data_IF_951697585227
#
_entry.id   IF_951697585227
#
_cell.length_a   1.000
_cell.length_b   1.000
_cell.length_c   1.000
_cell.angle_alpha   90.00
_cell.angle_beta   90.00
_cell.angle_gamma   90.00
#
_symmetry.space_group_name_H-M   'P 1'
#
loop_
_entity.id
_entity.type
_entity.pdbx_description
1 polymer ?
#
# COMPACT_ATOMS: atom_id res chain seq x y z
N UNK A 1 5.58 31.25 -27.10
CA UNK A 1 6.75 31.36 -27.58
C UNK A 1 7.22 31.01 -29.11
N UNK A 2 8.22 31.58 -29.62
CA UNK A 2 8.49 31.46 -31.31
C UNK A 2 9.13 30.34 -31.42
N UNK A 3 8.94 29.29 -32.21
CA UNK A 3 9.29 28.05 -32.45
C UNK A 3 10.55 27.58 -32.11
N UNK A 4 11.65 28.35 -32.93
CA UNK A 4 13.02 28.48 -33.28
C UNK A 4 13.35 29.12 -31.58
N UNK A 5 13.15 29.20 -30.73
CA UNK A 5 13.58 29.38 -29.23
C UNK A 5 13.21 28.59 -28.14
N UNK A 6 12.22 28.07 -28.62
CA UNK A 6 11.75 26.52 -28.22
C UNK A 6 12.55 25.71 -28.28
N UNK A 7 12.59 25.74 -29.69
CA UNK A 7 13.57 24.18 -30.29
C UNK A 7 15.21 24.37 -29.24
N UNK A 8 15.51 25.46 -29.48
CA UNK A 8 17.03 25.65 -28.02
C UNK A 8 16.60 25.51 -27.12
N UNK A 9 15.50 25.60 -26.33
CA UNK A 9 15.27 25.51 -25.20
C UNK A 9 15.34 24.13 -24.70
N UNK A 10 15.07 23.04 -25.75
CA UNK A 10 14.63 21.86 -25.57
C UNK A 10 16.57 20.99 -26.06
N UNK A 11 16.82 21.80 -26.78
CA UNK A 11 17.93 21.41 -26.72
C UNK A 11 19.23 21.38 -25.41
N UNK A 12 19.50 23.07 -25.19
CA UNK A 12 20.13 23.11 -24.05
C UNK A 12 19.57 22.34 -22.82
N UNK A 13 18.05 21.64 -22.59
CA UNK A 13 17.95 20.96 -21.46
C UNK A 13 18.27 19.64 -21.68
N UNK A 14 18.49 18.82 -23.10
CA UNK A 14 18.96 17.17 -23.22
C UNK A 14 20.52 17.81 -23.21
N UNK A 15 20.91 18.63 -23.17
CA UNK A 15 22.53 18.99 -22.84
C UNK A 15 22.86 19.51 -21.02
N UNK A 16 22.05 19.75 -20.78
CA UNK A 16 22.21 20.21 -19.60
C UNK A 16 22.84 19.24 -18.19
N UNK A 17 24.02 19.15 -17.68
CA UNK A 17 24.17 18.10 -16.57
C UNK A 17 23.63 18.35 -15.15
N UNK A 18 22.62 19.64 -15.20
CA UNK A 18 21.77 19.57 -13.76
C UNK A 18 21.20 18.82 -13.31
N UNK A 19 20.22 18.46 -14.40
CA UNK A 19 19.29 17.71 -14.10
C UNK A 19 19.46 16.25 -14.59
N UNK A 20 19.72 15.63 -13.74
CA UNK A 20 19.98 14.09 -13.94
C UNK A 20 18.64 13.55 -14.67
N UNK A 21 18.38 12.57 -15.28
CA UNK A 21 17.46 12.06 -16.33
C UNK A 21 17.00 11.00 -15.11
N UNK A 22 15.24 10.96 -15.26
CA UNK A 22 14.31 10.46 -14.48
C UNK A 22 14.80 9.45 -14.39
N UNK A 23 14.89 8.30 -12.93
CA UNK A 23 15.32 7.06 -12.79
C UNK A 23 14.30 6.27 -11.87
N UNK A 24 13.59 5.75 -12.49
CA UNK A 24 12.35 4.72 -12.34
C UNK A 24 12.62 3.79 -11.14
N UNK A 25 14.05 3.11 -11.16
CA UNK A 25 14.74 2.32 -10.13
C UNK A 25 15.02 2.73 -9.04
N UNK A 26 14.98 4.10 -7.90
CA UNK A 26 14.88 4.95 -6.87
C UNK A 26 13.87 3.64 -6.19
N UNK A 27 14.11 3.54 -4.95
CA UNK A 27 13.45 2.44 -4.09
C UNK A 27 11.88 3.36 -3.82
N UNK A 28 11.05 2.57 -3.74
CA UNK A 28 9.14 3.12 -3.36
C UNK A 28 9.21 4.11 -1.69
N UNK A 29 9.77 3.69 -1.18
CA UNK A 29 10.47 3.97 -0.12
C UNK A 29 11.79 5.89 -0.03
N UNK A 30 11.04 6.83 -0.15
CA UNK A 30 11.79 7.77 -0.81
C UNK A 30 11.01 8.22 -2.46
N UNK A 31 10.21 7.95 -2.71
CA UNK A 31 10.47 8.09 -4.46
C UNK A 31 8.93 9.33 -4.72
N UNK A 32 8.33 9.37 -3.71
CA UNK A 32 7.61 10.82 -4.20
C UNK A 32 8.68 11.85 -3.66
N UNK A 33 9.27 11.86 -2.42
CA UNK A 33 10.17 12.51 -2.30
C UNK A 33 11.14 12.57 -3.57
N UNK A 34 11.99 11.59 -4.05
CA UNK A 34 12.59 12.21 -5.08
C UNK A 34 11.82 12.45 -6.29
N UNK A 35 10.95 12.20 -6.72
CA UNK A 35 9.99 12.87 -7.51
C UNK A 35 9.54 14.55 -7.55
N UNK A 36 9.28 14.90 -6.28
CA UNK A 36 9.45 16.34 -5.79
C UNK A 36 10.56 16.85 -6.35
N UNK A 37 11.37 16.71 -5.63
CA UNK A 37 13.54 17.07 -5.77
C UNK A 37 13.39 17.56 -7.21
N UNK A 38 13.21 16.50 -7.87
CA UNK A 38 13.92 16.09 -9.60
C UNK A 38 12.88 17.23 -10.04
N UNK A 39 11.51 17.80 -9.93
CA UNK A 39 10.43 18.53 -10.79
C UNK A 39 11.17 19.89 -10.07
N UNK A 40 11.60 19.94 -8.63
CA UNK A 40 12.34 21.03 -8.24
C UNK A 40 13.57 21.78 -9.11
N UNK A 41 14.38 20.70 -9.26
CA UNK A 41 15.49 21.02 -9.92
C UNK A 41 15.36 21.22 -11.66
N UNK A 42 14.62 20.36 -12.14
CA UNK A 42 14.01 20.72 -13.66
C UNK A 42 13.44 22.42 -13.59
N UNK A 43 12.76 22.48 -12.68
CA UNK A 43 11.87 23.75 -12.76
C UNK A 43 12.85 24.83 -12.50
N UNK A 44 13.93 24.95 -11.75
CA UNK A 44 14.91 25.61 -11.55
C UNK A 44 15.88 26.01 -13.08
N UNK A 45 16.20 25.23 -13.44
CA UNK A 45 16.73 24.71 -14.77
C UNK A 45 16.48 25.02 -16.02
N UNK A 46 14.94 24.83 -15.99
CA UNK A 46 14.32 25.71 -17.06
C UNK A 46 14.07 27.22 -17.01
N UNK A 47 14.20 27.17 -15.82
CA UNK A 47 14.26 28.85 -15.69
C UNK A 47 15.38 29.55 -15.71
N UNK A 48 16.39 29.26 -15.39
CA UNK A 48 17.89 29.02 -16.35
C UNK A 48 18.11 29.56 -17.23
N UNK A 49 17.75 28.06 -18.31
CA UNK A 49 17.88 27.97 -19.64
C UNK A 49 16.96 28.80 -20.23
N UNK A 50 15.58 29.21 -19.86
CA UNK A 50 14.48 30.22 -20.68
C UNK A 50 15.00 31.52 -20.95
N UNK A 51 16.28 32.40 -19.46
CA UNK A 51 16.76 33.04 -19.63
C UNK A 51 18.07 33.00 -20.81
N UNK A 52 19.01 32.42 -20.95
CA UNK A 52 19.74 32.09 -21.75
C UNK A 52 19.37 32.11 -23.29
N UNK A 53 18.26 31.33 -23.39
CA UNK A 53 17.55 31.53 -24.51
C UNK A 53 16.61 33.11 -25.23
N UNK A 54 16.75 33.68 -24.49
CA UNK A 54 15.67 34.95 -24.30
C UNK A 54 14.28 34.66 -24.62
N UNK A 55 13.52 33.69 -23.77
CA UNK A 55 12.63 33.12 -23.07
C UNK A 55 12.03 33.94 -21.66
N UNK A 56 11.00 34.86 -21.78
CA UNK A 56 10.15 34.79 -20.45
C UNK A 56 9.44 33.23 -20.36
N UNK A 57 10.02 32.75 -19.01
CA UNK A 57 9.13 31.93 -18.31
C UNK A 57 7.74 32.15 -18.37
N UNK A 58 7.46 33.42 -18.11
CA UNK A 58 5.28 33.74 -17.90
C UNK A 58 4.97 33.09 -19.03
N UNK A 59 5.65 32.91 -20.83
CA UNK A 59 5.86 32.63 -21.84
C UNK A 59 5.08 31.27 -22.06
N UNK A 60 5.60 30.31 -20.98
CA UNK A 60 5.59 28.98 -21.38
C UNK A 60 4.02 28.53 -20.48
N UNK A 61 3.46 27.89 -22.14
CA UNK A 61 1.98 27.36 -21.72
C UNK A 61 2.26 25.49 -20.82
N UNK A 62 1.48 25.22 -20.22
CA UNK A 62 1.85 23.92 -19.80
C UNK A 62 1.62 22.85 -20.46
N UNK A 63 1.57 22.97 -22.11
CA UNK A 63 2.23 22.21 -23.25
C UNK A 63 3.24 22.30 -23.30
N UNK A 64 4.16 23.28 -23.60
CA UNK A 64 5.46 23.09 -23.26
C UNK A 64 5.96 22.94 -21.53
N UNK A 65 6.07 22.94 -20.84
CA UNK A 65 6.56 22.45 -19.59
C UNK A 65 6.33 20.91 -19.95
N UNK A 66 5.29 20.43 -20.35
CA UNK A 66 4.86 18.76 -20.60
C UNK A 66 6.13 18.21 -21.71
N UNK A 67 6.27 19.11 -22.72
CA UNK A 67 7.09 18.62 -23.88
C UNK A 67 8.61 18.40 -22.56
N UNK A 68 9.10 19.50 -21.86
CA UNK A 68 10.15 19.87 -21.36
C UNK A 68 10.47 18.29 -20.69
N UNK A 69 9.44 18.14 -19.87
CA UNK A 69 9.66 16.90 -19.23
C UNK A 69 9.71 15.94 -19.50
N UNK A 70 8.96 15.70 -20.44
CA UNK A 70 8.93 14.10 -21.42
C UNK A 70 10.62 14.20 -22.34
N UNK A 71 11.33 15.51 -22.51
CA UNK A 71 12.65 14.87 -22.85
C UNK A 71 13.33 14.40 -21.93
N UNK A 72 13.23 14.68 -20.51
CA UNK A 72 14.07 14.41 -19.33
C UNK A 72 13.51 12.52 -18.75
N UNK A 73 12.28 12.42 -19.51
CA UNK A 73 11.87 11.21 -19.03
C UNK A 73 12.44 9.85 -20.18
N UNK A 74 13.07 8.45 -19.52
CA UNK A 74 13.07 7.54 -20.48
C UNK A 74 11.85 6.70 -21.36
N UNK A 75 12.43 6.51 -22.22
CA UNK A 75 11.22 6.28 -22.92
C UNK A 75 10.05 5.07 -22.58
N UNK A 76 11.14 4.22 -21.77
CA UNK A 76 9.87 3.51 -20.89
C UNK A 76 8.90 4.43 -19.79
N UNK A 77 9.33 5.16 -19.18
CA UNK A 77 8.35 6.05 -18.34
C UNK A 77 7.31 6.32 -19.24
N UNK A 78 7.78 7.58 -20.89
CA UNK A 78 6.86 8.09 -21.40
C UNK A 78 5.82 6.85 -21.82
N UNK A 79 6.29 5.80 -22.23
CA UNK A 79 5.33 4.94 -22.85
C UNK A 79 4.41 4.06 -21.82
N UNK A 80 4.97 3.86 -20.30
CA UNK A 80 3.87 3.87 -19.18
C UNK A 80 3.30 4.91 -18.95
N UNK A 81 3.24 6.43 -18.78
CA UNK A 81 2.18 7.29 -18.78
C UNK A 81 1.36 7.26 -20.26
N UNK A 82 1.67 7.62 -21.15
CA UNK A 82 0.57 7.30 -21.94
C UNK A 82 -0.30 6.09 -22.32
N UNK A 83 0.31 4.93 -21.65
CA UNK A 83 -1.02 3.63 -21.75
C UNK A 83 -2.00 4.05 -20.15
N UNK A 84 -1.18 4.57 -19.22
CA UNK A 84 -1.88 5.04 -18.48
C UNK A 84 -3.22 5.83 -18.62
N UNK A 85 -2.61 6.77 -19.40
CA UNK A 85 -3.64 7.95 -19.77
C UNK A 85 -5.01 7.09 -20.88
N UNK A 86 -4.05 6.37 -21.80
CA UNK A 86 -5.36 6.17 -22.38
C UNK A 86 -6.43 5.44 -21.59
N UNK A 87 -6.01 4.44 -20.69
CA UNK A 87 -6.72 3.62 -19.98
C UNK A 87 -7.68 4.49 -18.48
N UNK A 88 -7.41 5.19 -18.12
CA UNK A 88 -7.40 5.87 -16.94
C UNK A 88 -8.45 6.92 -17.14
N UNK A 89 -8.00 8.02 -18.00
CA UNK A 89 -7.96 9.35 -18.51
C UNK A 89 -9.03 9.81 -19.18
N UNK A 90 -10.07 8.77 -19.24
CA UNK A 90 -11.53 8.87 -19.95
C UNK A 90 -11.23 10.11 -21.66
N UNK A 91 -10.26 9.71 -22.32
CA UNK A 91 -10.00 9.68 -23.37
C UNK A 91 -8.76 11.12 -23.46
N UNK A 92 -8.51 11.68 -22.32
CA UNK A 92 -7.22 12.40 -22.60
C UNK A 92 -5.67 12.39 -22.93
N UNK A 93 -5.21 12.54 -23.72
CA UNK A 93 -3.89 12.46 -24.33
C UNK A 93 -2.72 13.22 -23.67
N UNK A 94 -1.11 12.39 -23.49
CA UNK A 94 -0.40 13.41 -23.43
C UNK A 94 -0.23 14.48 -22.99
N UNK A 95 -0.75 14.59 -24.12
CA UNK A 95 -0.49 16.35 -24.93
C UNK A 95 -1.20 17.05 -24.24
N UNK A 96 -2.86 16.75 -23.65
CA UNK A 96 -3.61 17.50 -23.32
C UNK A 96 -3.90 18.21 -21.42
N UNK A 97 -2.86 17.32 -20.94
CA UNK A 97 -2.88 16.94 -19.72
C UNK A 97 -1.91 18.31 -18.90
N UNK A 98 -2.68 19.04 -18.01
CA UNK A 98 -2.05 19.96 -17.30
C UNK A 98 -0.43 19.74 -17.00
N UNK A 99 0.28 20.91 -16.56
CA UNK A 99 1.51 19.71 -16.20
C UNK A 99 1.27 19.49 -14.07
N UNK A 100 0.62 20.23 -13.96
CA UNK A 100 0.10 19.67 -12.42
C UNK A 100 -0.31 18.56 -12.47
N UNK A 101 -1.67 17.82 -13.25
CA UNK A 101 -1.82 16.72 -13.65
C UNK A 101 -0.65 15.89 -14.04
N UNK A 102 0.26 15.99 -15.07
CA UNK A 102 1.15 15.35 -15.44
C UNK A 102 2.28 14.92 -14.39
N UNK A 103 2.61 15.64 -13.34
CA UNK A 103 2.81 15.55 -12.12
C UNK A 103 2.51 14.63 -11.10
N UNK A 104 1.12 14.74 -10.83
CA UNK A 104 0.84 13.36 -10.12
C UNK A 104 0.28 12.42 -10.94
N UNK A 105 0.11 12.04 -12.24
CA UNK A 105 0.25 10.69 -12.85
C UNK A 105 1.21 10.14 -12.32
N UNK A 106 2.38 11.35 -12.66
CA UNK A 106 3.88 10.04 -12.36
C UNK A 106 4.16 9.91 -10.86
N UNK A 107 3.44 10.64 -9.80
CA UNK A 107 3.57 10.18 -8.70
C UNK A 107 2.14 8.74 -8.57
N UNK A 108 1.64 8.92 -9.09
CA UNK A 108 0.69 8.06 -9.21
C UNK A 108 0.88 6.15 -10.09
N UNK A 109 1.88 6.33 -10.98
CA UNK A 109 2.59 5.49 -11.75
C UNK A 109 3.35 4.99 -11.10
N UNK A 110 4.30 5.50 -10.51
CA UNK A 110 6.01 5.25 -9.62
C UNK A 110 5.47 5.27 -8.61
N UNK A 111 4.91 6.01 -7.96
CA UNK A 111 4.39 5.57 -6.42
C UNK A 111 3.45 4.91 -6.37
N UNK A 112 4.02 3.35 -5.85
CA UNK A 112 2.20 2.66 -5.04
C UNK A 112 2.49 3.84 -3.80
N UNK A 113 0.87 4.55 -4.50
CA UNK A 113 0.17 5.14 -3.33
C UNK A 113 -0.03 4.29 -2.18
N UNK A 114 0.23 4.41 -1.32
CA UNK A 114 0.29 3.30 0.11
C UNK A 114 -1.66 3.79 0.21
N UNK A 115 -2.45 2.92 0.99
CA UNK A 115 -3.69 3.49 1.05
C UNK A 115 -3.26 4.23 2.48
N UNK A 116 -3.98 5.41 2.55
CA UNK A 116 -3.84 6.38 4.12
C UNK A 116 -3.77 5.47 4.97
N UNK A 117 -4.77 4.94 5.24
CA UNK A 117 -4.68 4.38 6.63
C UNK A 117 -3.50 3.06 6.77
N UNK A 118 -2.56 2.85 5.86
CA UNK A 118 -1.87 2.49 6.06
C UNK A 118 -0.29 3.04 6.00
N UNK A 119 -0.18 4.22 5.51
CA UNK A 119 0.69 5.34 5.57
C UNK A 119 0.35 6.15 7.05
N UNK A 120 -0.93 5.71 7.62
CA UNK A 120 -0.77 6.60 9.14
C UNK A 120 -0.10 5.34 10.49
N UNK A 121 -0.76 4.40 9.98
CA UNK A 121 0.31 3.06 10.61
C UNK A 121 1.44 2.74 10.41
N UNK A 122 1.99 3.02 9.27
CA UNK A 122 3.62 3.14 9.15
C UNK A 122 4.32 4.13 9.88
N UNK A 123 3.71 5.67 10.12
CA UNK A 123 4.36 6.71 11.05
C UNK A 123 3.88 6.25 12.58
N UNK A 124 2.51 5.99 13.06
CA UNK A 124 2.09 6.17 14.38
C UNK A 124 2.00 4.66 14.88
N UNK A 125 2.11 3.71 13.93
CA UNK A 125 1.66 2.18 14.61
C UNK A 125 2.38 2.01 15.24
N UNK A 126 2.53 0.29 15.48
CA UNK A 126 3.48 -0.41 16.72
C UNK A 126 4.75 -0.75 15.80
N UNK A 127 4.63 -1.00 14.58
CA UNK A 127 5.88 -0.68 13.69
C UNK A 127 6.12 0.31 12.94
N UNK A 128 6.21 1.44 13.60
CA UNK A 128 6.62 3.10 13.25
C UNK A 128 8.28 2.96 12.76
N UNK A 129 8.38 3.69 11.49
CA UNK A 129 9.57 3.73 10.93
C UNK A 129 11.12 3.95 12.14
N UNK A 130 11.19 2.84 12.07
CA UNK A 130 12.91 2.80 13.14
C UNK A 130 13.58 3.25 12.36
N UNK A 131 14.65 4.11 12.60
CA UNK A 131 16.16 4.51 12.39
C UNK A 131 17.28 3.44 11.65
N UNK A 132 17.46 3.11 10.65
CA UNK A 132 18.24 2.16 9.90
C UNK A 132 19.63 2.04 10.92
N UNK A 133 20.43 1.25 11.49
CA UNK A 133 21.66 0.83 12.08
C UNK A 133 22.88 1.96 11.14
N UNK A 134 22.39 2.38 9.98
CA UNK A 134 23.60 3.08 9.20
C UNK A 134 23.23 4.35 8.71
N UNK A 135 22.37 5.13 9.38
CA UNK A 135 21.65 6.29 8.90
C UNK A 135 22.14 7.27 10.31
N UNK A 136 22.81 8.49 9.94
CA UNK A 136 22.74 9.71 10.96
C UNK A 136 20.98 9.79 11.16
N UNK A 137 20.93 10.13 12.66
CA UNK A 137 19.97 11.23 12.99
C UNK A 137 19.40 12.13 12.25
N UNK A 138 20.33 12.93 11.99
CA UNK A 138 19.86 14.37 10.74
C UNK A 138 18.87 13.45 9.52
N UNK A 139 19.80 12.67 8.62
CA UNK A 139 19.79 12.50 7.43
C UNK A 139 18.16 11.32 8.08
N UNK A 140 17.63 10.65 8.92
CA UNK A 140 16.90 9.77 9.39
C UNK A 140 15.71 11.17 9.62
N UNK A 141 15.88 11.73 10.18
CA UNK A 141 14.43 13.22 10.82
C UNK A 141 14.30 13.53 9.53
N UNK A 142 15.70 13.82 8.15
CA UNK A 142 15.38 14.43 6.48
C UNK A 142 14.31 13.60 5.98
N UNK A 143 14.95 12.21 5.71
CA UNK A 143 14.28 10.71 5.11
C UNK A 143 12.75 10.89 5.39
N UNK A 144 12.52 10.89 6.79
CA UNK A 144 11.35 10.45 7.64
C UNK A 144 10.42 12.10 7.09
N UNK A 145 10.51 13.29 7.32
CA UNK A 145 9.75 14.24 6.98
C UNK A 145 9.73 13.94 5.05
N UNK A 146 10.59 13.79 4.40
CA UNK A 146 10.52 13.95 2.83
C UNK A 146 9.55 12.86 1.95
N UNK A 147 9.07 11.42 3.24
CA UNK A 147 8.27 10.80 3.32
C UNK A 147 7.33 10.57 3.54
N UNK A 148 6.86 11.50 4.87
CA UNK A 148 5.36 11.70 5.01
C UNK A 148 4.55 11.82 3.70
N UNK A 149 3.56 11.05 4.37
CA UNK A 149 2.49 10.81 3.51
C UNK A 149 1.67 12.35 2.90
N UNK A 150 1.20 12.71 1.94
CA UNK A 150 0.20 13.66 1.53
C UNK A 150 -0.82 14.47 2.80
N UNK A 151 -1.30 12.67 3.45
CA UNK A 151 -2.47 13.15 4.18
C UNK A 151 -1.64 13.87 5.73
N UNK A 152 -0.79 13.71 5.83
CA UNK A 152 -0.19 14.06 7.22
C UNK A 152 0.31 15.51 7.11
N UNK A 153 -0.02 16.15 6.13
CA UNK A 153 0.09 17.65 6.33
C UNK A 153 -0.90 18.76 5.51
N UNK A 154 -2.30 18.52 6.58
CA UNK A 154 -3.41 19.09 6.49
C UNK A 154 -2.87 20.96 6.39
N UNK A 155 -3.92 21.63 5.30
CA UNK A 155 -3.51 22.82 5.53
C UNK A 155 -4.96 24.39 5.70
N UNK A 156 -6.09 23.31 5.87
CA UNK A 156 -7.35 23.94 5.87
C UNK A 156 -7.93 22.48 6.58
N UNK A 157 -9.01 23.50 7.61
CA UNK A 157 -9.93 23.30 8.65
C UNK A 157 -10.92 21.91 8.24
N UNK A 158 -11.38 21.87 6.35
CA UNK A 158 -11.35 20.56 6.34
C UNK A 158 -10.48 19.45 6.26
N UNK A 159 -9.51 19.50 5.73
CA UNK A 159 -8.38 18.75 5.81
C UNK A 159 -7.81 18.06 7.19
N UNK A 160 -8.35 19.26 7.99
CA UNK A 160 -7.47 18.80 9.45
C UNK A 160 -8.82 17.85 10.11
N UNK A 161 -10.46 17.92 9.35
CA UNK A 161 -11.43 16.86 10.29
C UNK A 161 -11.11 15.56 9.15
N UNK A 162 -10.87 15.62 8.17
CA UNK A 162 -10.28 14.98 7.50
C UNK A 162 -9.40 13.80 7.98
N UNK A 163 -7.97 14.58 7.91
CA UNK A 163 -6.71 13.84 8.60
C UNK A 163 -7.55 12.77 10.24
N UNK A 164 -8.63 13.80 11.01
CA UNK A 164 -9.00 13.17 12.84
C UNK A 164 -9.49 11.78 12.13
N UNK A 165 -10.29 11.76 11.16
CA UNK A 165 -11.27 10.76 10.40
C UNK A 165 -10.40 9.89 10.57
N UNK A 166 -9.36 9.94 9.38
CA UNK A 166 -8.28 8.83 8.86
C UNK A 166 -7.56 8.36 10.18
N UNK A 167 -7.02 9.24 10.93
CA UNK A 167 -6.51 8.36 12.31
C UNK A 167 -7.59 7.74 13.16
N UNK A 168 -8.59 7.97 13.54
CA UNK A 168 -9.86 6.77 13.90
C UNK A 168 -9.98 5.89 12.84
N UNK A 169 -10.11 5.95 11.85
CA UNK A 169 -9.97 4.66 10.58
C UNK A 169 -9.03 4.05 11.03
N UNK A 170 -7.66 4.36 11.05
CA UNK A 170 -6.52 4.06 10.84
C UNK A 170 -6.38 3.05 12.53
N UNK A 171 -6.72 3.85 13.66
CA UNK A 171 -7.00 2.88 15.00
C UNK A 171 -7.81 1.91 15.24
N UNK A 172 -9.35 1.83 14.25
CA UNK A 172 -10.03 0.66 14.28
C UNK A 172 -9.05 -0.05 13.34
N UNK A 173 -8.70 -0.08 12.36
CA UNK A 173 -8.11 -0.76 11.22
C UNK A 173 -7.11 -1.87 11.97
N UNK A 174 -5.99 -0.82 13.28
CA UNK A 174 -5.03 -1.37 13.50
C UNK A 174 -5.85 -2.52 14.83
N UNK A 175 -7.35 -2.64 15.56
CA UNK A 175 -7.91 -2.94 16.10
C UNK A 175 -8.32 -4.04 15.76
N UNK A 176 -8.27 -4.33 14.33
CA UNK A 176 -8.87 -5.84 14.04
C UNK A 176 -7.81 -7.01 13.84
N UNK A 177 -8.22 -8.35 14.58
CA UNK A 177 -7.08 -9.09 14.56
C UNK A 177 -7.63 -9.95 12.97
N UNK A 178 -8.74 -9.80 12.36
CA UNK A 178 -9.36 -9.96 10.63
C UNK A 178 -8.66 -9.43 9.50
N UNK A 179 -7.54 -10.46 9.19
CA UNK A 179 -6.48 -9.68 8.28
C UNK A 179 -7.66 -9.77 6.63
N UNK A 180 -8.82 -10.59 6.61
CA UNK A 180 -9.95 -10.52 5.85
C UNK A 180 -10.57 -9.45 5.81
N UNK A 181 -10.97 -9.23 6.34
CA UNK A 181 -11.96 -7.74 6.89
C UNK A 181 -10.98 -6.45 6.50
N UNK A 182 -9.41 -6.55 6.76
CA UNK A 182 -9.03 -5.68 6.94
C UNK A 182 -8.72 -5.34 5.19
N UNK A 183 -8.19 -6.50 4.19
CA UNK A 183 -8.06 -6.31 2.95
C UNK A 183 -9.23 -5.90 1.99
N UNK A 184 -10.69 -6.24 2.55
CA UNK A 184 -12.15 -5.48 1.60
C UNK A 184 -12.09 -3.78 2.22
N UNK A 185 -11.38 -3.63 3.67
CA UNK A 185 -11.32 -2.65 4.57
C UNK A 185 -10.68 -1.46 3.25
N UNK A 186 -9.42 -1.97 2.58
CA UNK A 186 -8.44 -0.93 1.91
C UNK A 186 -9.01 -1.37 0.56
N UNK A 187 -10.36 -1.71 0.00
CA UNK A 187 -10.95 -1.67 -1.05
C UNK A 187 -11.64 -0.46 -1.14
N UNK A 188 -12.63 0.26 0.13
CA UNK A 188 -13.12 1.37 0.02
C UNK A 188 -12.76 2.46 -0.25
N UNK A 189 -13.44 3.20 -1.68
CA UNK A 189 -12.81 4.50 -2.52
C UNK A 189 -12.77 5.41 -1.01
N UNK A 190 -11.44 6.31 -1.26
CA UNK A 190 -11.22 7.56 -0.11
C UNK A 190 -12.42 8.44 0.19
N UNK A 191 -12.72 8.17 -1.31
CA UNK A 191 -13.74 9.64 -1.37
C UNK A 191 -14.81 9.24 -0.87
N UNK A 192 -15.14 8.14 -0.04
CA UNK A 192 -16.63 7.27 0.27
C UNK A 192 -15.56 6.91 2.01
N UNK A 193 -14.80 6.72 2.21
CA UNK A 193 -13.90 6.10 3.05
C UNK A 193 -14.53 7.39 4.54
N UNK A 194 -15.23 6.63 5.15
CA UNK A 194 -15.60 7.65 6.52
C UNK A 194 -15.59 6.61 7.73
N UNK A 195 -15.23 6.92 8.87
CA UNK A 195 -14.69 5.49 9.83
C UNK A 195 -16.05 4.65 10.26
N UNK A 196 -17.31 5.76 10.03
CA UNK A 196 -18.98 5.01 10.04
C UNK A 196 -18.78 3.98 9.27
N UNK A 197 -18.68 4.34 7.81
CA UNK A 197 -18.42 3.37 6.70
C UNK A 197 -17.28 2.02 6.83
N UNK A 198 -16.44 2.33 7.57
CA UNK A 198 -15.29 0.93 7.72
C UNK A 198 -16.32 -0.16 8.64
N UNK A 199 -16.79 0.67 9.97
CA UNK A 199 -17.19 -0.06 11.03
C UNK A 199 -18.56 -0.63 10.41
N UNK A 200 -19.18 -0.50 9.66
CA UNK A 200 -20.56 -0.78 8.46
C UNK A 200 -19.91 -2.04 7.55
N UNK A 201 -19.46 -1.78 6.76
CA UNK A 201 -18.20 -2.76 6.61
C UNK A 201 -17.69 -3.38 7.05
N UNK A 202 -16.60 -3.59 8.12
CA UNK A 202 -16.21 -4.67 9.03
C UNK A 202 -17.05 -5.30 9.17
N UNK A 203 -18.52 -4.94 10.07
CA UNK A 203 -19.70 -5.70 10.84
C UNK A 203 -20.45 -6.56 9.80
N UNK A 204 -20.29 -5.96 8.16
CA UNK A 204 -20.97 -6.91 7.04
C UNK A 204 -20.32 -8.06 6.84
N UNK A 205 -18.92 -8.20 6.57
CA UNK A 205 -17.89 -9.01 6.43
C UNK A 205 -18.15 -9.81 7.26
N UNK A 206 -17.73 -9.26 8.74
CA UNK A 206 -17.45 -10.38 9.79
C UNK A 206 -18.56 -11.22 9.78
N UNK A 207 -20.00 -10.87 9.86
CA UNK A 207 -21.46 -11.47 9.84
C UNK A 207 -21.34 -12.47 8.33
N UNK A 208 -20.66 -12.32 6.98
CA UNK A 208 -20.51 -12.57 6.36
C UNK A 208 -19.50 -13.92 6.58
N UNK A 209 -18.03 -13.73 7.17
CA UNK A 209 -17.88 -14.92 7.54
C UNK A 209 -18.14 -15.65 8.53
N UNK A 210 -18.31 -15.39 9.58
CA UNK A 210 -19.35 -16.19 10.38
C UNK A 210 -20.64 -16.99 10.01
N UNK A 211 -21.43 -16.28 8.81
CA UNK A 211 -22.34 -17.32 8.22
C UNK A 211 -21.48 -18.19 7.46
N UNK A 212 -20.72 -17.97 6.44
CA UNK A 212 -19.84 -19.43 5.75
C UNK A 212 -19.28 -20.11 6.99
N UNK A 213 -18.59 -19.79 7.70
CA UNK A 213 -17.97 -21.19 8.75
C UNK A 213 -18.85 -21.78 9.11
N UNK A 214 -20.00 -21.35 9.34
CA UNK A 214 -20.95 -22.33 10.29
C UNK A 214 -21.73 -22.97 9.55
N UNK A 215 -22.08 -22.83 7.82
CA UNK A 215 -23.02 -23.49 6.68
C UNK A 215 -21.41 -24.73 6.35
N UNK A 216 -20.21 -24.59 6.34
CA UNK A 216 -19.46 -25.23 6.57
C UNK A 216 -18.79 -26.28 7.57
N UNK A 217 -19.00 -26.17 8.73
CA UNK A 217 -19.43 -26.60 10.53
C UNK A 217 -20.57 -27.30 9.82
N UNK A 218 -21.76 -27.07 9.48
CA UNK A 218 -23.08 -27.99 9.03
C UNK A 218 -22.40 -28.93 8.12
N UNK A 219 -21.90 -28.56 6.83
CA UNK A 219 -21.98 -29.55 5.81
C UNK A 219 -20.69 -30.76 6.15
N UNK A 220 -19.55 -30.14 7.10
CA UNK A 220 -18.95 -31.25 7.89
C UNK A 220 -19.28 -31.98 8.64
N UNK A 221 -20.53 -31.91 9.14
CA UNK A 221 -21.26 -33.17 10.29
C UNK A 221 -23.15 -33.46 9.10
N UNK A 222 -22.58 -33.59 7.94
CA UNK A 222 -23.44 -34.76 7.33
C UNK A 222 -22.08 -35.73 7.46
N UNK A 223 -22.05 -36.71 8.62
CA UNK A 223 -22.41 -38.19 8.70
C UNK A 223 -23.00 -38.84 7.87
N UNK A 224 -22.74 -39.09 6.41
CA UNK A 224 -23.98 -39.94 6.14
C UNK A 224 -24.43 -41.63 6.82
N UNK A 225 -25.55 -41.02 7.21
CA UNK A 225 -26.16 -41.85 7.98
C UNK A 225 -26.22 -43.16 6.66
N UNK A 226 -25.53 -44.40 6.77
CA UNK A 226 -26.01 -45.53 5.79
C UNK A 226 -27.17 -45.86 6.22
N UNK A 227 -28.71 -45.64 5.11
CA UNK A 227 -29.90 -46.08 5.38
C UNK A 227 -29.30 -47.75 6.00
N UNK A 228 -30.28 -48.00 6.95
CA UNK A 228 -30.00 -49.82 7.53
C UNK A 228 -30.64 -50.44 6.67
N UNK A 229 -29.74 -51.13 5.63
CA UNK A 229 -30.75 -52.17 5.25
C UNK A 229 -31.18 -53.42 5.97
N UNK A 230 -32.29 -53.24 6.36
CA UNK A 230 -32.82 -54.38 6.93
C UNK A 230 -33.04 -55.96 5.72
N UNK A 231 -32.01 -56.48 6.33
CA UNK A 231 -31.96 -57.52 5.59
C UNK A 231 -31.85 -58.71 6.51
N UNK A 232 -32.98 -59.55 6.28
CA UNK A 232 -32.85 -60.53 7.45
C UNK A 232 -32.27 -61.42 6.51
N UNK A 233 -31.66 -62.23 7.56
CA UNK A 233 -31.14 -64.00 7.67
C UNK A 233 -30.51 -64.59 8.66
N UNK A 234 -30.88 -65.51 9.33
CA UNK A 234 -30.57 -66.19 10.23
C UNK A 234 -29.50 -66.85 10.11
N UNK A 235 -28.45 -67.33 10.96
CA UNK A 235 -27.44 -68.40 11.13
C UNK A 235 -26.95 -68.53 12.14
N UNK A 236 -26.68 -69.17 12.92
CA UNK A 236 -26.35 -69.93 14.06
C UNK A 236 -24.78 -69.73 14.18
N UNK A 237 -24.33 -69.46 15.07
CA UNK A 237 -22.76 -69.57 15.17
C UNK A 237 -22.01 -69.28 17.17
N UNK A 238 -22.43 -70.62 17.63
CA UNK A 238 -21.61 -70.51 18.84
C UNK A 238 -20.28 -70.19 19.04
N UNK A 239 -19.90 -69.40 19.75
CA UNK A 239 -18.51 -69.08 20.25
C UNK A 239 -18.43 -68.34 21.82
N UNK A 240 -18.33 -69.33 22.78
CA UNK A 240 -18.01 -68.59 24.01
C UNK A 240 -16.63 -68.31 24.10
N UNK A 241 -15.92 -67.23 24.47
CA UNK A 241 -14.96 -66.74 24.76
C UNK A 241 -14.21 -65.69 25.88
N UNK A 242 -14.44 -65.86 26.94
CA UNK A 242 -13.85 -65.48 28.18
C UNK A 242 -12.53 -65.62 27.89
N UNK A 243 -12.37 -64.19 28.47
CA UNK A 243 -10.64 -63.91 28.68
C UNK A 243 -10.76 -62.45 29.51
N UNK A 244 -10.44 -62.42 31.04
CA UNK A 244 -10.16 -61.71 31.75
C UNK A 244 -8.25 -61.36 31.47
N UNK A 245 -8.11 -60.50 31.65
CA UNK A 245 -6.65 -60.19 31.53
C UNK A 245 -6.50 -58.90 31.74
N UNK A 246 -6.04 -58.03 33.26
CA UNK A 246 -5.34 -57.44 33.82
C UNK A 246 -3.89 -57.38 34.01
N UNK A 247 -3.21 -56.56 33.57
CA UNK A 247 -1.78 -56.09 33.65
C UNK A 247 -1.45 -54.00 33.21
N UNK A 248 -1.70 -53.21 34.40
CA UNK A 248 -0.44 -53.31 35.26
C UNK A 248 1.01 -53.32 34.85
N UNK A 249 1.38 -52.12 34.39
CA UNK A 249 2.28 -51.55 33.97
C UNK A 249 2.95 -50.42 34.18
N UNK A 250 3.09 -50.09 35.58
CA UNK A 250 4.54 -48.86 36.13
C UNK A 250 5.56 -49.04 35.42
N UNK A 251 5.74 -47.93 34.73
CA UNK A 251 7.30 -47.72 35.14
C UNK A 251 7.66 -46.09 34.81
N UNK A 252 8.33 -45.83 35.96
CA UNK A 252 8.94 -44.31 35.24
C UNK A 252 10.12 -44.17 34.91
N UNK A 253 10.05 -43.06 34.71
CA UNK A 253 11.29 -42.12 34.61
C UNK A 253 11.08 -40.95 33.81
N UNK A 254 11.34 -39.56 34.80
CA UNK A 254 12.23 -38.96 35.41
C UNK A 254 12.95 -38.21 34.25
N UNK A 255 12.82 -36.78 33.59
CA UNK A 255 13.99 -36.23 33.98
C UNK A 255 13.24 -34.64 33.83
N UNK A 256 13.34 -34.00 34.79
CA UNK A 256 12.74 -32.36 35.32
C UNK A 256 14.23 -31.86 34.52
N UNK A 257 13.23 -30.59 34.08
CA UNK A 257 13.71 -29.18 33.56
C UNK A 257 15.67 -28.62 33.66
N UNK A 258 16.20 -27.66 33.18
CA UNK A 258 15.64 -26.24 33.91
C UNK A 258 14.92 -24.73 32.76
N UNK A 259 14.40 -24.28 32.53
CA UNK A 259 14.12 -22.98 33.25
C UNK A 259 14.28 -21.94 32.20
N UNK A 260 12.88 -21.72 31.89
CA UNK A 260 12.80 -20.08 31.46
C UNK A 260 13.28 -19.05 31.93
N UNK A 261 14.30 -18.32 31.59
CA UNK A 261 14.07 -17.07 32.21
C UNK A 261 13.28 -15.97 31.61
N UNK A 262 12.02 -15.81 32.67
CA UNK A 262 11.26 -14.70 32.82
C UNK A 262 12.00 -13.39 32.97
N UNK A 263 12.42 -12.73 31.81
CA UNK A 263 12.66 -11.07 32.30
C UNK A 263 11.12 -10.56 32.43
N UNK A 264 10.88 -10.14 33.25
CA UNK A 264 9.99 -8.64 33.73
C UNK A 264 10.80 -7.64 33.41
N UNK A 265 10.05 -6.93 32.77
CA UNK A 265 10.23 -5.35 32.45
C UNK A 265 9.64 -4.51 33.37
N UNK A 266 9.51 -3.92 34.56
CA UNK A 266 9.01 -2.92 34.87
C UNK A 266 9.03 -1.71 33.83
N UNK A 267 7.54 -1.09 32.84
CA UNK A 267 7.58 0.00 32.64
C UNK A 267 6.04 -0.15 32.46
#
# INVERSE_FOLDING_TARGET
>A
VGKTSFSRLCEALRETPSVLKFDPSVPIKGRIGYIRRWFGVLSEEVSMLCMCCGIDKSTLEDEHYNILVRIMLPYTSVSKIKSYCELETKGRTLDTLTFVEFKEMLIKIYCKIEHPVLAVLNVLGPHRDIKSKDTCMLQHGSDFENNLHPCFNPTTDQEFRDFADLIQRSAFFASLDDPEVQVELLKIPEDKASLVEYMLTADTISSQLAAYESTLKAMGKVTVSQPDAAATKRGRGRGRGRGRGRGNGHRYNHTSAPSQESQTFDW
#
